data_IF_588996417486
#
_entry.id   IF_588996417486
#
_cell.length_a   1.000
_cell.length_b   1.000
_cell.length_c   1.000
_cell.angle_alpha   90.00
_cell.angle_beta   90.00
_cell.angle_gamma   90.00
#
_symmetry.space_group_name_H-M   'P 1'
#
loop_
_entity.id
_entity.type
_entity.pdbx_description
1 polymer ?
#
# COMPACT_ATOMS: atom_id res chain seq x y z
N UNK A 1 50.89 36.50 -27.55
CA UNK A 1 50.13 35.37 -27.15
C UNK A 1 48.64 35.25 -27.87
N UNK A 2 47.87 34.89 -28.74
CA UNK A 2 46.86 34.74 -29.04
C UNK A 2 45.95 34.19 -28.30
N UNK A 3 45.08 34.59 -27.96
CA UNK A 3 43.55 33.69 -27.24
C UNK A 3 42.86 32.86 -28.17
N UNK A 4 42.41 31.71 -28.22
CA UNK A 4 41.48 30.80 -29.00
C UNK A 4 40.71 31.13 -28.38
N UNK A 5 39.51 31.04 -28.78
CA UNK A 5 38.04 30.90 -28.65
C UNK A 5 37.76 29.67 -28.50
N UNK A 6 37.11 29.13 -27.51
CA UNK A 6 36.15 27.72 -27.25
C UNK A 6 35.17 27.83 -28.14
N UNK A 7 34.94 26.82 -29.36
CA UNK A 7 33.58 26.57 -30.21
C UNK A 7 32.35 26.23 -28.91
N UNK A 8 31.15 26.55 -29.16
CA UNK A 8 30.29 25.95 -28.09
C UNK A 8 29.89 24.23 -29.08
N UNK A 9 29.78 23.82 -28.10
CA UNK A 9 29.36 21.88 -29.04
C UNK A 9 28.07 22.28 -29.04
N UNK A 10 27.76 22.00 -30.03
CA UNK A 10 26.48 21.63 -30.58
C UNK A 10 25.69 20.49 -30.01
N UNK A 11 25.00 19.71 -29.15
CA UNK A 11 24.44 18.90 -28.89
C UNK A 11 24.02 18.22 -30.23
N UNK A 12 24.29 17.16 -30.31
CA UNK A 12 23.33 16.74 -31.54
C UNK A 12 22.55 15.75 -30.74
N UNK A 13 21.41 16.29 -31.03
CA UNK A 13 20.04 15.72 -30.73
C UNK A 13 19.81 14.14 -31.17
N UNK A 14 19.76 13.50 -29.85
CA UNK A 14 19.03 12.42 -29.86
C UNK A 14 17.85 11.59 -30.45
N UNK A 15 18.33 11.48 -31.36
CA UNK A 15 17.39 10.90 -32.09
C UNK A 15 16.31 9.45 -32.50
N UNK A 16 15.56 10.03 -31.08
CA UNK A 16 14.05 8.76 -30.78
C UNK A 16 13.43 8.55 -32.28
N UNK A 17 12.91 7.61 -32.86
CA UNK A 17 12.56 6.47 -33.30
C UNK A 17 12.28 7.11 -34.94
N UNK A 18 13.17 6.13 -35.56
CA UNK A 18 13.24 5.70 -37.26
C UNK A 18 12.49 4.82 -36.79
N UNK A 19 11.30 3.79 -37.44
CA UNK A 19 10.48 2.72 -38.01
C UNK A 19 11.56 2.50 -39.43
N UNK A 20 12.31 1.40 -39.29
CA UNK A 20 13.12 1.09 -40.06
C UNK A 20 12.48 0.88 -41.68
N UNK A 21 11.84 2.09 -42.51
CA UNK A 21 11.89 1.83 -43.90
C UNK A 21 13.45 1.30 -44.56
N UNK A 22 13.89 0.09 -44.34
CA UNK A 22 14.71 -0.33 -45.16
C UNK A 22 14.57 -0.75 -46.75
N UNK A 23 14.40 -0.12 -47.33
CA UNK A 23 13.99 -0.34 -49.31
C UNK A 23 14.59 -1.84 -48.85
N UNK A 24 13.73 -2.80 -50.02
CA UNK A 24 13.57 -4.28 -49.86
C UNK A 24 14.74 -4.20 -50.70
N UNK A 25 16.03 -4.85 -50.73
CA UNK A 25 16.94 -5.75 -50.76
C UNK A 25 17.00 -5.91 -52.54
N UNK A 26 17.84 -5.54 -53.52
CA UNK A 26 18.07 -5.66 -54.74
C UNK A 26 18.49 -6.72 -54.95
N UNK A 27 19.00 -7.53 -56.03
CA UNK A 27 19.66 -8.40 -56.68
C UNK A 27 21.46 -8.14 -56.61
N UNK A 28 22.27 -8.43 -55.65
CA UNK A 28 23.42 -7.87 -55.67
C UNK A 28 23.75 -6.69 -54.61
N UNK A 29 22.56 -6.45 -53.91
CA UNK A 29 22.61 -4.87 -53.10
C UNK A 29 22.84 -5.02 -51.84
N UNK A 30 23.68 -6.14 -51.75
CA UNK A 30 25.13 -6.21 -50.27
C UNK A 30 24.26 -7.45 -49.50
N UNK A 31 24.93 -7.10 -47.89
CA UNK A 31 24.76 -8.36 -47.63
C UNK A 31 23.19 -9.31 -47.01
N UNK A 32 22.39 -8.28 -47.44
CA UNK A 32 21.29 -9.37 -46.93
C UNK A 32 20.45 -10.13 -47.66
N UNK A 33 20.97 -10.16 -49.09
CA UNK A 33 20.62 -11.54 -49.80
C UNK A 33 21.58 -12.47 -50.11
N UNK A 34 22.91 -11.90 -49.94
CA UNK A 34 23.84 -12.80 -50.12
C UNK A 34 24.35 -13.37 -48.79
N UNK A 35 23.79 -14.98 -48.92
CA UNK A 35 24.30 -15.86 -47.69
C UNK A 35 25.76 -16.05 -47.50
N UNK A 36 26.88 -14.88 -46.93
CA UNK A 36 28.18 -15.59 -46.98
C UNK A 36 28.33 -16.35 -45.85
N UNK A 37 28.56 -17.42 -45.83
CA UNK A 37 29.24 -18.24 -44.73
C UNK A 37 30.23 -17.81 -43.61
N UNK A 38 31.21 -16.26 -44.23
CA UNK A 38 32.02 -15.37 -43.22
C UNK A 38 31.92 -14.52 -42.31
N UNK A 39 30.34 -14.53 -41.88
CA UNK A 39 29.33 -13.33 -41.52
C UNK A 39 29.25 -14.00 -40.33
N UNK A 40 30.05 -13.17 -39.31
CA UNK A 40 29.72 -13.42 -38.00
C UNK A 40 28.29 -13.35 -37.53
N UNK A 41 27.70 -14.07 -36.82
CA UNK A 41 26.67 -13.62 -35.93
C UNK A 41 26.20 -12.21 -35.48
N UNK A 42 25.48 -11.61 -35.07
CA UNK A 42 25.10 -10.59 -34.40
C UNK A 42 25.33 -10.34 -33.12
N UNK A 43 26.01 -10.35 -32.15
CA UNK A 43 26.08 -10.65 -31.16
C UNK A 43 24.83 -10.23 -30.37
N UNK A 44 24.74 -10.87 -29.75
CA UNK A 44 23.05 -11.12 -29.26
C UNK A 44 23.49 -10.19 -27.63
N UNK A 45 22.76 -9.77 -26.70
CA UNK A 45 23.08 -8.59 -25.99
C UNK A 45 22.86 -9.40 -24.52
N UNK A 46 23.55 -9.51 -23.83
CA UNK A 46 23.85 -10.41 -22.36
C UNK A 46 22.39 -10.68 -22.00
N UNK A 47 22.35 -11.99 -22.15
CA UNK A 47 20.46 -12.42 -21.35
C UNK A 47 20.73 -12.05 -19.97
N UNK A 48 21.45 -12.15 -19.23
CA UNK A 48 21.22 -11.97 -17.84
C UNK A 48 20.98 -10.40 -17.51
N UNK A 49 21.23 -9.40 -18.19
CA UNK A 49 20.85 -8.07 -17.82
C UNK A 49 19.07 -7.72 -17.20
N UNK A 50 18.41 -8.98 -17.19
CA UNK A 50 17.06 -9.14 -16.34
C UNK A 50 17.13 -8.94 -15.18
N UNK A 51 18.00 -9.93 -14.65
CA UNK A 51 18.23 -9.67 -13.04
C UNK A 51 18.72 -8.81 -12.06
N UNK A 52 19.10 -7.59 -13.07
CA UNK A 52 19.30 -6.16 -12.64
C UNK A 52 17.92 -5.85 -12.46
N UNK A 53 16.69 -5.83 -13.36
CA UNK A 53 15.59 -5.61 -13.09
C UNK A 53 14.79 -6.10 -12.02
N UNK A 54 15.25 -7.47 -12.10
CA UNK A 54 13.89 -8.12 -10.91
C UNK A 54 14.31 -7.72 -9.47
N UNK A 55 15.25 -7.67 -8.92
CA UNK A 55 14.89 -6.25 -7.49
C UNK A 55 14.02 -5.38 -7.66
N UNK A 56 14.09 -4.53 -8.69
CA UNK A 56 12.99 -3.18 -8.84
C UNK A 56 11.75 -3.80 -9.35
N UNK A 57 11.42 -4.49 -10.04
CA UNK A 57 10.27 -5.36 -10.50
C UNK A 57 9.83 -5.69 -8.35
N UNK A 58 10.44 -6.34 -8.11
CA UNK A 58 9.92 -7.30 -6.86
C UNK A 58 9.76 -6.80 -5.72
N UNK A 59 10.22 -5.23 -5.57
CA UNK A 59 10.06 -4.14 -4.24
C UNK A 59 8.55 -3.52 -5.39
N UNK A 60 8.76 -3.07 -6.63
CA UNK A 60 7.28 -2.64 -6.93
C UNK A 60 6.42 -3.02 -6.80
N UNK A 61 5.92 -4.65 -7.24
CA UNK A 61 5.21 -5.71 -6.75
C UNK A 61 4.61 -5.92 -4.96
N UNK A 62 5.84 -6.12 -4.30
CA UNK A 62 5.48 -6.37 -2.94
C UNK A 62 4.74 -5.20 -2.52
N UNK A 63 4.93 -3.57 -2.86
CA UNK A 63 4.65 -2.65 -2.52
C UNK A 63 3.22 -2.06 -2.72
N UNK A 64 3.28 -3.09 -4.33
CA UNK A 64 1.10 -2.87 -4.99
C UNK A 64 1.13 -3.76 -4.25
N UNK A 65 1.30 -5.05 -3.83
CA UNK A 65 0.62 -6.01 -2.80
C UNK A 65 0.29 -5.40 -1.51
N UNK A 66 0.89 -4.94 -0.98
CA UNK A 66 0.67 -4.74 0.54
C UNK A 66 0.09 -3.47 0.28
N UNK A 67 -0.23 -2.58 -0.87
CA UNK A 67 -1.09 -1.61 -0.53
C UNK A 67 -2.43 -1.88 -0.60
N UNK A 68 -2.51 -3.19 -1.76
CA UNK A 68 -4.15 -3.95 -1.48
C UNK A 68 -4.41 -4.59 -0.31
N UNK A 69 -3.91 -5.65 0.12
CA UNK A 69 -4.07 -5.99 1.45
C UNK A 69 -4.47 -4.91 2.27
N UNK A 70 -3.54 -3.48 2.61
CA UNK A 70 -4.16 -2.75 3.17
C UNK A 70 -5.39 -1.97 3.26
N UNK A 71 -5.63 -1.68 1.18
CA UNK A 71 -7.16 -1.42 1.06
C UNK A 71 -8.20 -2.21 1.43
N UNK A 72 -7.83 -3.20 1.03
CA UNK A 72 -8.99 -4.37 1.77
C UNK A 72 -9.15 -4.84 3.11
N UNK A 73 -8.27 -4.48 3.86
CA UNK A 73 -8.35 -3.88 5.38
C UNK A 73 -8.76 -2.89 5.73
N UNK A 74 -8.84 -1.58 5.33
CA UNK A 74 -9.23 -0.48 5.53
C UNK A 74 -10.88 -0.51 4.99
N UNK A 75 -11.08 -1.25 4.03
CA UNK A 75 -12.69 -1.14 3.19
C UNK A 75 -13.59 -2.10 4.14
N UNK A 76 -12.96 -2.89 4.77
CA UNK A 76 -13.44 -4.08 5.68
C UNK A 76 -14.41 -4.03 6.90
N UNK A 77 -16.04 -4.56 6.86
CA UNK A 77 -17.16 -4.25 7.70
C UNK A 77 -16.69 -3.78 9.16
N UNK A 78 -15.60 -4.31 9.89
CA UNK A 78 -15.03 -4.43 11.06
C UNK A 78 -14.59 -2.91 11.54
N UNK A 79 -13.55 -2.46 10.37
CA UNK A 79 -12.79 -1.46 10.53
C UNK A 79 -14.40 0.01 10.73
N UNK A 80 -15.25 -0.30 9.14
CA UNK A 80 -16.05 1.08 8.97
C UNK A 80 -17.16 0.92 10.23
N UNK A 81 -17.11 -0.65 11.08
CA UNK A 81 -17.91 -0.31 11.85
C UNK A 81 -17.62 0.12 13.59
N UNK A 82 -16.14 -0.12 13.71
CA UNK A 82 -15.72 0.29 14.82
C UNK A 82 -15.41 1.90 14.77
N UNK A 83 -14.97 2.53 13.44
CA UNK A 83 -14.93 4.09 13.11
C UNK A 83 -16.28 4.85 13.13
N UNK A 84 -17.53 4.17 12.94
CA UNK A 84 -18.67 4.35 12.99
C UNK A 84 -19.00 4.66 14.94
N UNK A 85 -18.93 3.66 15.24
CA UNK A 85 -19.14 3.51 17.01
C UNK A 85 -18.01 4.65 17.44
N UNK A 86 -17.01 5.03 17.21
CA UNK A 86 -16.67 5.99 17.35
C UNK A 86 -16.98 7.59 17.17
N UNK A 87 -17.49 7.67 15.96
CA UNK A 87 -18.54 8.74 15.40
C UNK A 87 -19.59 8.91 16.53
N UNK A 88 -20.44 7.73 17.23
CA UNK A 88 -21.89 8.08 18.17
C UNK A 88 -21.22 8.34 19.27
N UNK A 89 -20.21 7.43 19.82
CA UNK A 89 -19.46 7.55 21.34
C UNK A 89 -19.50 8.85 22.13
N UNK A 90 -19.83 9.57 23.11
CA UNK A 90 -19.63 10.57 23.52
C UNK A 90 -18.85 10.87 24.05
N UNK A 91 -18.26 10.47 24.67
CA UNK A 91 -16.43 10.46 24.73
C UNK A 91 -15.53 10.32 23.98
N UNK A 92 -15.74 9.65 23.12
CA UNK A 92 -14.78 9.83 21.98
C UNK A 92 -14.82 11.16 20.87
N UNK A 93 -16.53 11.82 21.05
CA UNK A 93 -16.34 13.09 20.34
C UNK A 93 -16.01 14.32 21.30
N UNK A 94 -16.02 14.17 22.57
CA UNK A 94 -15.95 15.30 23.42
C UNK A 94 -13.89 15.57 23.17
N UNK A 95 -13.32 14.12 23.21
CA UNK A 95 -12.28 14.25 22.94
C UNK A 95 -11.58 14.68 21.38
N UNK A 96 -11.94 13.81 20.82
CA UNK A 96 -11.52 14.41 18.93
C UNK A 96 -12.53 15.15 18.08
N UNK A 97 -13.66 15.21 18.64
CA UNK A 97 -14.49 16.78 18.49
C UNK A 97 -16.02 15.94 17.50
N UNK A 98 -16.21 16.85 16.74
CA UNK A 98 -17.19 16.48 15.47
C UNK A 98 -16.46 15.44 14.25
N UNK A 99 -16.66 15.48 13.54
CA UNK A 99 -16.56 14.75 12.64
C UNK A 99 -15.13 13.77 12.48
N UNK A 100 -15.52 12.72 12.73
CA UNK A 100 -14.29 11.60 12.84
C UNK A 100 -14.32 11.09 11.60
N UNK A 101 -12.82 11.08 11.52
CA UNK A 101 -12.44 10.21 9.99
C UNK A 101 -11.48 9.54 9.99
N UNK A 102 -10.86 9.49 9.48
CA UNK A 102 -9.41 8.47 9.41
C UNK A 102 -8.42 9.50 8.98
N UNK A 103 -7.25 9.41 9.92
CA UNK A 103 -6.10 10.18 9.86
C UNK A 103 -5.62 10.39 8.23
N UNK A 104 -5.58 9.92 7.62
CA UNK A 104 -4.97 10.00 6.22
C UNK A 104 -5.75 9.70 5.13
N UNK A 105 -6.09 9.99 3.90
CA UNK A 105 -6.61 9.33 2.55
C UNK A 105 -6.46 7.95 2.43
N UNK A 106 -4.84 7.40 2.66
CA UNK A 106 -4.90 5.83 3.09
C UNK A 106 -4.53 5.77 4.15
N UNK A 107 -5.52 5.51 4.88
CA UNK A 107 -5.03 4.52 6.20
C UNK A 107 -4.63 3.45 5.96
N UNK A 108 -3.86 3.30 7.25
CA UNK A 108 -2.74 2.03 7.43
C UNK A 108 -3.47 1.67 8.58
N UNK A 109 -3.72 0.11 8.41
CA UNK A 109 -4.41 -0.60 9.32
C UNK A 109 -3.90 -1.40 9.94
N UNK A 110 -3.45 -1.15 11.02
CA UNK A 110 -2.24 -2.23 11.24
C UNK A 110 -3.03 -3.32 12.18
N UNK A 111 -1.97 -4.72 12.32
CA UNK A 111 -2.95 -5.47 13.01
C UNK A 111 -3.33 -6.75 12.20
N UNK A 112 -3.85 -7.58 12.68
CA UNK A 112 -4.59 -9.24 11.74
C UNK A 112 -5.89 -8.62 11.86
N UNK A 113 -6.82 -8.76 10.78
CA UNK A 113 -8.21 -9.39 10.55
C UNK A 113 -8.61 -10.56 10.17
N UNK A 114 -8.64 -11.48 11.01
CA UNK A 114 -8.80 -12.92 10.67
C UNK A 114 -9.93 -13.33 11.36
N UNK A 115 -11.03 -13.38 10.70
CA UNK A 115 -12.83 -13.54 10.63
C UNK A 115 -12.70 -15.00 10.70
N UNK A 116 -12.12 -15.74 10.33
CA UNK A 116 -12.41 -17.50 9.93
C UNK A 116 -12.06 -18.32 11.77
N UNK A 117 -10.83 -17.48 11.64
CA UNK A 117 -10.03 -18.24 12.93
C UNK A 117 -11.02 -17.38 14.35
N UNK A 118 -11.76 -16.03 14.12
CA UNK A 118 -12.11 -15.49 14.59
C UNK A 118 -11.35 -14.54 15.98
N UNK A 119 -10.90 -14.00 15.49
CA UNK A 119 -9.54 -13.19 15.51
C UNK A 119 -8.98 -11.25 14.82
N UNK A 120 -9.70 -10.69 15.47
CA UNK A 120 -9.62 -9.25 15.41
C UNK A 120 -8.51 -8.37 16.26
N UNK A 121 -7.52 -7.71 15.63
CA UNK A 121 -6.50 -7.28 16.75
C UNK A 121 -6.23 -6.04 15.49
N UNK A 122 -6.79 -4.91 15.79
CA UNK A 122 -6.47 -3.90 14.71
C UNK A 122 -6.11 -2.33 15.63
N UNK A 123 -5.60 -1.51 14.67
CA UNK A 123 -5.32 -0.58 15.66
C UNK A 123 -4.89 0.22 13.82
N UNK A 124 -5.81 1.89 14.26
CA UNK A 124 -5.34 2.78 13.48
C UNK A 124 -5.83 4.36 13.67
N UNK A 125 -4.82 5.28 12.77
CA UNK A 125 -4.71 6.77 13.56
C UNK A 125 -6.47 7.80 12.81
N UNK A 126 -6.99 7.92 13.62
CA UNK A 126 -8.50 8.87 13.23
C UNK A 126 -8.48 9.92 13.78
N UNK A 127 -8.62 10.81 13.13
CA UNK A 127 -9.06 12.30 13.28
C UNK A 127 -10.18 12.81 13.03
N UNK A 128 -10.33 13.86 14.48
CA UNK A 128 -11.73 14.70 14.62
C UNK A 128 -11.05 15.70 14.58
N UNK A 129 -12.38 16.73 14.37
CA UNK A 129 -12.52 18.24 14.13
C UNK A 129 -11.21 19.03 15.53
N UNK A 130 -11.27 18.52 16.43
CA UNK A 130 -10.57 19.08 17.74
C UNK A 130 -8.97 18.43 17.79
N UNK A 131 -8.69 17.08 17.19
CA UNK A 131 -7.61 16.16 17.82
C UNK A 131 -7.69 15.37 16.62
N UNK A 132 -6.42 14.42 16.91
CA UNK A 132 -5.95 13.36 16.41
C UNK A 132 -6.08 12.22 17.37
N UNK A 133 -5.96 10.69 17.14
CA UNK A 133 -5.81 9.63 18.01
C UNK A 133 -5.89 8.75 17.14
N UNK A 134 -5.32 7.56 18.14
CA UNK A 134 -4.84 5.83 17.99
C UNK A 134 -6.36 5.04 18.28
N UNK A 135 -6.87 4.66 17.41
CA UNK A 135 -8.19 3.53 18.03
C UNK A 135 -7.52 2.17 17.94
N UNK A 136 -7.80 1.42 18.71
CA UNK A 136 -7.19 0.14 18.90
C UNK A 136 -8.22 -0.82 19.45
N UNK A 137 -9.13 -1.47 18.32
CA UNK A 137 -9.72 -2.34 19.04
C UNK A 137 -9.19 -3.80 18.98
N UNK A 138 -10.27 -4.89 19.94
CA UNK A 138 -9.17 -6.05 19.98
C UNK A 138 -10.68 -6.76 20.25
N UNK A 139 -10.66 -7.84 19.82
CA UNK A 139 -11.52 -9.08 19.81
C UNK A 139 -11.53 -10.56 19.27
N UNK A 140 -11.88 -11.23 20.34
CA UNK A 140 -11.60 -13.09 19.31
C UNK A 140 -13.07 -13.66 19.85
N UNK A 141 -13.23 -14.97 19.11
CA UNK A 141 -14.44 -15.39 19.42
C UNK A 141 -13.80 -16.78 19.51
N UNK A 142 -14.03 -17.98 20.92
CA UNK A 142 -13.41 -18.89 21.71
C UNK A 142 -14.14 -19.95 20.71
N UNK A 143 -15.49 -20.06 20.11
CA UNK A 143 -15.89 -21.04 19.39
C UNK A 143 -16.51 -20.94 17.98
N UNK A 144 -16.15 -21.89 17.04
CA UNK A 144 -16.74 -21.61 15.30
C UNK A 144 -18.26 -21.16 15.42
N UNK A 145 -18.62 -21.32 16.22
CA UNK A 145 -20.39 -21.21 16.07
C UNK A 145 -20.67 -20.00 17.50
N UNK A 146 -19.77 -19.81 18.18
CA UNK A 146 -20.08 -19.17 18.85
C UNK A 146 -19.80 -17.06 18.93
N UNK A 147 -20.03 -16.59 19.29
CA UNK A 147 -20.02 -14.41 19.71
C UNK A 147 -18.72 -14.41 19.82
N UNK A 148 -18.60 -12.93 19.14
CA UNK A 148 -17.05 -12.29 18.92
C UNK A 148 -17.39 -11.34 20.67
N UNK A 149 -16.66 -11.98 21.27
CA UNK A 149 -16.06 -11.02 22.60
C UNK A 149 -14.73 -9.79 22.25
N UNK A 150 -15.44 -8.95 22.65
CA UNK A 150 -14.79 -7.61 22.72
C UNK A 150 -14.07 -7.56 23.89
N UNK A 151 -12.40 -7.41 23.64
CA UNK A 151 -11.71 -7.41 24.57
C UNK A 151 -11.19 -5.98 25.16
N UNK A 152 -11.18 -5.48 24.17
CA UNK A 152 -10.34 -4.15 24.32
C UNK A 152 -11.02 -2.98 23.23
N UNK A 153 -11.23 -2.35 23.73
CA UNK A 153 -11.98 -0.87 22.39
C UNK A 153 -11.00 0.45 23.42
N UNK A 154 -10.16 1.10 22.71
CA UNK A 154 -10.02 2.25 23.44
C UNK A 154 -9.21 2.99 22.55
N UNK A 155 -8.52 4.31 22.85
CA UNK A 155 -8.56 5.35 22.42
C UNK A 155 -7.15 5.94 22.56
N UNK A 156 -6.19 6.27 22.11
CA UNK A 156 -5.17 6.62 22.71
C UNK A 156 -4.65 8.00 21.78
N UNK A 157 -4.82 9.57 22.62
CA UNK A 157 -4.96 10.55 22.16
C UNK A 157 -2.83 10.60 22.01
N UNK A 158 -2.79 11.96 21.51
CA UNK A 158 -1.69 12.48 21.25
C UNK A 158 -0.40 12.82 22.34
N UNK A 159 -1.29 13.38 23.27
CA UNK A 159 -0.74 13.86 25.16
C UNK A 159 -0.26 12.08 25.89
N UNK A 160 -0.35 11.14 25.12
CA UNK A 160 -0.20 9.99 25.48
C UNK A 160 -1.71 8.91 26.63
N UNK A 161 -2.76 9.99 26.55
CA UNK A 161 -3.94 9.70 27.03
C UNK A 161 -4.80 8.37 26.52
N UNK A 162 -4.89 7.37 27.32
CA UNK A 162 -5.48 6.27 27.05
C UNK A 162 -6.86 6.51 27.88
N UNK A 163 -8.15 6.34 26.46
CA UNK A 163 -9.12 5.98 26.88
C UNK A 163 -9.52 5.25 26.67
N UNK A 164 -10.55 4.39 27.64
CA UNK A 164 -11.13 2.92 27.45
C UNK A 164 -12.71 3.27 27.34
N UNK A 165 -13.07 3.24 25.97
CA UNK A 165 -14.27 3.10 25.09
C UNK A 165 -15.47 2.01 25.47
N UNK A 166 -14.89 0.81 25.87
CA UNK A 166 -15.52 -0.11 25.96
C UNK A 166 -16.38 -0.48 27.20
N UNK A 167 -15.63 0.10 28.48
CA UNK A 167 -16.53 0.18 29.78
C UNK A 167 -17.46 1.58 29.76
N UNK A 168 -17.30 2.93 28.97
CA UNK A 168 -17.86 3.38 28.83
C UNK A 168 -19.27 3.22 27.89
N UNK A 169 -19.47 2.69 27.45
CA UNK A 169 -20.66 2.41 26.30
C UNK A 169 -21.50 1.19 26.64
N UNK A 170 -21.12 0.69 28.06
CA UNK A 170 -22.25 0.01 29.17
C UNK A 170 -21.47 -1.39 28.82
N UNK A 171 -22.20 -2.45 29.82
CA UNK A 171 -21.16 -3.41 30.26
C UNK A 171 -21.46 -4.56 28.61
N UNK A 172 -20.38 -5.15 28.09
CA UNK A 172 -20.49 -6.58 27.13
C UNK A 172 -21.32 -7.33 27.31
N UNK A 173 -22.87 -6.86 26.53
CA UNK A 173 -24.00 -7.83 26.66
C UNK A 173 -23.68 -9.08 26.73
N UNK A 174 -22.40 -9.79 26.11
CA UNK A 174 -22.04 -11.09 25.78
C UNK A 174 -21.50 -11.66 26.91
N UNK A 175 -20.91 -10.83 27.87
CA UNK A 175 -19.99 -11.03 28.97
C UNK A 175 -20.67 -12.01 30.23
N UNK A 176 -22.17 -11.04 29.95
CA UNK A 176 -22.84 -11.72 31.00
C UNK A 176 -23.42 -13.40 30.59
N UNK A 177 -24.08 -13.65 29.47
CA UNK A 177 -23.76 -14.82 29.19
C UNK A 177 -23.15 -16.13 29.51
N UNK A 178 -21.98 -15.47 29.10
CA UNK A 178 -20.49 -16.60 29.21
C UNK A 178 -20.18 -17.08 30.75
N UNK A 179 -20.59 -15.91 32.12
CA UNK A 179 -20.57 -16.16 33.29
C UNK A 179 -21.72 -17.48 33.79
N UNK A 180 -22.63 -18.28 32.97
CA UNK A 180 -23.53 -18.46 33.84
C UNK A 180 -23.57 -20.48 33.10
#
# INVERSE_FOLDING_TARGET
MPFRPLRPRLGVPRATGLRTLIAAPKPGSGPLMERRADRELPSIPNPRRWIYTLPIFAVITGVATLCIFNYQKSSSSVVNSTLYALRTHPEARELLGSDIYFANRIPWIWGEINQLHGRINIHYAVKGTKSTGHMRFQSYRKTRMGYFETTEWSLTMPDGRRVELLESAGHDPFREEASN
#
